data_IF_938146927815
#
_entry.id   IF_938146927815
#
_cell.length_a   1.000
_cell.length_b   1.000
_cell.length_c   1.000
_cell.angle_alpha   90.00
_cell.angle_beta   90.00
_cell.angle_gamma   90.00
#
_symmetry.space_group_name_H-M   'P 1'
#
loop_
_entity.id
_entity.type
_entity.pdbx_description
1 polymer ?
#
# COMPACT_ATOMS: atom_id res chain seq x y z
N UNK A 1 -74.75 -80.71 -54.87
CA UNK A 1 -73.97 -81.10 -53.89
C UNK A 1 -72.59 -80.89 -54.41
N UNK A 2 -72.22 -79.42 -53.62
CA UNK A 2 -71.21 -79.11 -52.84
C UNK A 2 -70.05 -79.39 -53.15
N UNK A 3 -69.03 -78.49 -53.34
CA UNK A 3 -68.73 -77.32 -53.17
C UNK A 3 -67.91 -76.56 -53.91
N UNK A 4 -67.86 -75.42 -53.49
CA UNK A 4 -67.07 -74.46 -53.67
C UNK A 4 -65.88 -74.46 -52.73
N UNK A 5 -64.28 -73.93 -53.72
CA UNK A 5 -63.56 -73.33 -53.04
C UNK A 5 -62.23 -73.13 -53.80
N UNK A 6 -62.05 -71.96 -54.66
CA UNK A 6 -60.65 -71.52 -55.20
C UNK A 6 -59.88 -70.53 -54.96
N UNK A 7 -58.87 -70.59 -55.14
CA UNK A 7 -57.79 -69.69 -55.22
C UNK A 7 -57.66 -68.42 -54.61
N UNK A 8 -57.07 -68.50 -53.31
CA UNK A 8 -56.51 -67.79 -52.67
C UNK A 8 -55.00 -68.17 -52.44
N UNK A 9 -53.76 -68.47 -52.63
CA UNK A 9 -52.73 -68.80 -52.09
C UNK A 9 -51.60 -68.36 -53.20
N UNK A 10 -51.70 -67.86 -54.40
CA UNK A 10 -50.57 -67.62 -55.49
C UNK A 10 -49.74 -66.21 -55.70
N UNK A 11 -50.25 -65.24 -54.57
CA UNK A 11 -49.87 -63.89 -55.22
C UNK A 11 -49.49 -63.13 -54.21
N UNK A 12 -49.22 -63.32 -52.92
CA UNK A 12 -47.99 -62.85 -51.96
C UNK A 12 -46.83 -63.32 -51.80
N UNK A 13 -46.48 -64.47 -52.62
CA UNK A 13 -44.72 -64.68 -52.45
C UNK A 13 -44.09 -63.70 -54.01
N UNK A 14 -44.36 -63.37 -54.75
CA UNK A 14 -43.89 -63.12 -55.67
C UNK A 14 -43.68 -61.04 -55.34
N UNK A 15 -43.60 -60.66 -54.52
CA UNK A 15 -43.94 -59.79 -54.12
C UNK A 15 -42.59 -59.26 -53.27
N UNK A 16 -42.47 -60.18 -52.30
CA UNK A 16 -41.29 -60.17 -51.49
C UNK A 16 -39.92 -60.65 -51.86
N UNK A 17 -40.33 -60.98 -53.47
CA UNK A 17 -38.68 -61.25 -54.12
C UNK A 17 -38.16 -60.06 -55.13
N UNK A 18 -39.75 -59.44 -55.03
CA UNK A 18 -38.98 -58.39 -55.67
C UNK A 18 -38.29 -56.81 -55.18
N UNK A 19 -38.55 -56.65 -53.76
CA UNK A 19 -37.54 -56.16 -53.37
C UNK A 19 -36.43 -56.55 -52.73
N UNK A 20 -36.68 -57.47 -52.64
CA UNK A 20 -35.08 -58.43 -52.28
C UNK A 20 -34.06 -58.16 -53.42
N UNK A 21 -34.57 -58.22 -54.77
CA UNK A 21 -33.90 -58.00 -55.99
C UNK A 21 -33.14 -56.71 -56.34
N UNK A 22 -34.38 -56.46 -56.38
CA UNK A 22 -34.00 -54.08 -56.47
C UNK A 22 -33.17 -53.38 -55.33
N UNK A 23 -33.12 -54.75 -54.40
CA UNK A 23 -31.73 -54.44 -53.21
C UNK A 23 -29.99 -54.67 -53.57
N UNK A 24 -30.45 -55.77 -54.17
CA UNK A 24 -28.82 -56.19 -54.95
C UNK A 24 -28.49 -55.88 -56.08
N UNK A 25 -29.29 -55.14 -56.49
CA UNK A 25 -28.88 -54.38 -58.12
C UNK A 25 -28.66 -52.53 -57.72
N UNK A 26 -28.73 -52.15 -56.48
CA UNK A 26 -28.79 -50.55 -56.29
C UNK A 26 -27.46 -50.39 -56.26
N UNK A 27 -26.94 -49.58 -57.05
CA UNK A 27 -25.89 -48.61 -56.96
C UNK A 27 -25.74 -47.90 -56.07
N UNK A 28 -26.27 -47.51 -55.83
CA UNK A 28 -26.72 -46.53 -54.95
C UNK A 28 -26.45 -47.02 -53.66
N UNK A 29 -26.13 -47.96 -52.81
CA UNK A 29 -25.37 -48.31 -52.01
C UNK A 29 -24.14 -47.92 -51.59
N UNK A 30 -23.13 -47.88 -52.88
CA UNK A 30 -21.59 -47.87 -52.52
C UNK A 30 -21.14 -46.50 -52.04
N UNK A 31 -22.19 -45.52 -52.04
CA UNK A 31 -22.06 -44.06 -51.67
C UNK A 31 -22.22 -44.13 -49.87
N UNK A 32 -23.67 -44.82 -49.63
CA UNK A 32 -23.82 -45.10 -48.29
C UNK A 32 -22.57 -45.91 -47.31
N UNK A 33 -22.21 -47.11 -48.26
CA UNK A 33 -20.70 -47.63 -47.19
C UNK A 33 -19.72 -46.24 -47.18
N UNK A 34 -19.55 -46.16 -48.27
CA UNK A 34 -18.22 -44.67 -48.17
C UNK A 34 -18.82 -43.71 -47.27
N UNK A 35 -20.06 -43.68 -47.20
CA UNK A 35 -20.45 -42.42 -45.91
C UNK A 35 -20.27 -42.91 -44.58
N UNK A 36 -21.04 -44.36 -44.61
CA UNK A 36 -21.18 -44.72 -43.60
C UNK A 36 -19.43 -44.77 -42.51
N UNK A 37 -18.57 -45.50 -43.25
CA UNK A 37 -17.24 -45.58 -43.13
C UNK A 37 -16.38 -44.03 -42.57
N UNK A 38 -16.57 -43.14 -43.39
CA UNK A 38 -16.25 -41.44 -43.79
C UNK A 38 -16.48 -40.72 -42.78
N UNK A 39 -17.87 -40.98 -42.18
CA UNK A 39 -19.17 -40.17 -41.57
C UNK A 39 -18.24 -39.92 -40.14
N UNK A 40 -18.57 -41.05 -39.31
CA UNK A 40 -17.46 -40.62 -38.34
C UNK A 40 -16.27 -40.43 -37.88
N UNK A 41 -15.62 -40.35 -38.81
CA UNK A 41 -14.18 -40.07 -38.89
C UNK A 41 -14.53 -38.25 -38.93
N UNK A 42 -15.15 -37.70 -40.02
CA UNK A 42 -15.72 -36.36 -40.21
C UNK A 42 -15.82 -35.94 -38.79
N UNK A 43 -17.19 -36.04 -38.62
CA UNK A 43 -18.10 -36.15 -37.02
C UNK A 43 -16.99 -36.17 -35.83
N UNK A 44 -15.73 -37.71 -35.95
CA UNK A 44 -14.54 -37.50 -35.15
C UNK A 44 -13.41 -35.95 -34.92
N UNK A 45 -13.24 -35.68 -36.29
CA UNK A 45 -12.35 -34.00 -36.94
C UNK A 45 -13.04 -33.04 -36.10
N UNK A 46 -14.64 -32.82 -36.39
CA UNK A 46 -15.08 -31.39 -36.02
C UNK A 46 -15.77 -31.91 -34.41
N UNK A 47 -15.99 -32.82 -33.86
CA UNK A 47 -16.01 -32.77 -32.64
C UNK A 47 -14.52 -32.44 -31.55
N UNK A 48 -13.22 -33.26 -32.42
CA UNK A 48 -12.23 -32.64 -31.61
C UNK A 48 -11.85 -31.50 -32.08
N UNK A 49 -11.90 -30.58 -33.15
CA UNK A 49 -11.92 -28.78 -33.41
C UNK A 49 -12.94 -28.20 -32.58
N UNK A 50 -13.95 -28.95 -31.91
CA UNK A 50 -15.27 -28.04 -31.25
C UNK A 50 -14.44 -28.22 -29.60
N UNK A 51 -13.99 -29.11 -29.36
CA UNK A 51 -13.10 -29.39 -28.28
C UNK A 51 -12.37 -28.70 -28.19
N UNK A 52 -11.20 -28.78 -28.51
CA UNK A 52 -9.83 -27.77 -28.53
C UNK A 52 -10.16 -26.79 -28.74
N UNK A 53 -11.20 -26.07 -29.62
CA UNK A 53 -11.44 -24.59 -29.51
C UNK A 53 -12.36 -24.11 -27.95
N UNK A 54 -12.78 -25.07 -27.25
CA UNK A 54 -13.61 -24.54 -25.98
C UNK A 54 -12.41 -25.17 -24.87
N UNK A 55 -11.49 -25.28 -25.25
CA UNK A 55 -10.36 -25.26 -23.95
C UNK A 55 -9.30 -24.58 -24.36
N UNK A 56 -9.31 -23.93 -25.12
CA UNK A 56 -8.53 -22.32 -26.02
C UNK A 56 -9.42 -21.39 -25.78
N UNK A 57 -10.46 -21.28 -25.36
CA UNK A 57 -11.20 -20.23 -24.92
C UNK A 57 -11.35 -20.31 -23.40
N UNK A 58 -11.68 -21.79 -22.06
CA UNK A 58 -11.50 -21.68 -21.49
C UNK A 58 -10.18 -21.46 -20.56
N UNK A 59 -8.69 -21.54 -21.58
CA UNK A 59 -7.41 -21.44 -20.84
C UNK A 59 -7.00 -19.67 -21.33
N UNK A 60 -7.52 -19.07 -22.39
CA UNK A 60 -7.90 -17.66 -22.24
C UNK A 60 -8.65 -16.90 -20.97
N UNK A 61 -9.70 -17.20 -20.66
CA UNK A 61 -10.96 -16.76 -19.67
C UNK A 61 -9.42 -17.32 -18.23
N UNK A 62 -8.93 -18.31 -18.40
CA UNK A 62 -8.30 -18.69 -17.06
C UNK A 62 -7.19 -17.69 -16.79
N UNK A 63 -6.42 -17.29 -18.20
CA UNK A 63 -5.13 -16.54 -17.92
C UNK A 63 -5.39 -14.79 -17.82
N UNK A 64 -7.17 -14.48 -18.32
CA UNK A 64 -7.43 -13.45 -17.48
C UNK A 64 -7.71 -13.05 -16.72
N UNK A 65 -8.26 -14.55 -15.77
CA UNK A 65 -8.82 -14.18 -14.51
C UNK A 65 -7.42 -13.95 -13.38
N UNK A 66 -6.03 -14.94 -13.96
CA UNK A 66 -5.13 -15.01 -13.03
C UNK A 66 -4.03 -13.11 -13.37
N UNK A 67 -4.49 -12.43 -14.61
CA UNK A 67 -3.99 -11.50 -14.94
C UNK A 67 -4.24 -10.41 -14.19
N UNK A 68 -5.90 -10.37 -13.55
CA UNK A 68 -6.90 -9.14 -13.12
C UNK A 68 -6.46 -9.32 -11.28
N UNK A 69 -6.35 -11.16 -11.33
CA UNK A 69 -6.10 -11.31 -9.65
C UNK A 69 -4.76 -11.01 -9.28
N UNK A 70 -3.59 -11.24 -10.25
CA UNK A 70 -2.30 -10.95 -10.18
C UNK A 70 -2.29 -9.42 -9.90
N UNK A 71 -3.08 -8.47 -10.44
CA UNK A 71 -2.66 -6.93 -10.62
C UNK A 71 -3.70 -6.70 -9.27
N UNK A 72 -4.82 -6.89 -8.86
CA UNK A 72 -5.45 -6.55 -7.83
C UNK A 72 -4.85 -6.82 -6.70
N UNK A 73 -4.44 -7.99 -6.36
CA UNK A 73 -3.20 -8.37 -5.51
C UNK A 73 -1.91 -7.58 -5.01
N UNK A 74 -1.16 -7.39 -5.98
CA UNK A 74 -0.20 -6.12 -6.29
C UNK A 74 -0.63 -5.31 -5.98
N UNK A 75 -2.35 -4.53 -5.97
CA UNK A 75 -2.52 -3.54 -5.26
C UNK A 75 -2.46 -3.60 -3.81
N UNK A 76 -2.93 -4.75 -3.42
CA UNK A 76 -2.90 -4.96 -1.77
C UNK A 76 -1.28 -5.22 -1.54
N UNK A 77 -0.27 -5.74 -2.30
CA UNK A 77 1.12 -5.70 -1.96
C UNK A 77 1.13 -4.13 -1.77
N UNK A 78 1.06 -3.20 -2.84
CA UNK A 78 1.39 -1.92 -2.49
C UNK A 78 0.57 -1.14 -1.60
N UNK A 79 -0.17 -1.45 -1.07
CA UNK A 79 -1.18 -0.72 -0.12
C UNK A 79 -0.20 -1.13 1.69
N UNK A 80 0.60 -1.92 1.41
CA UNK A 80 1.61 -2.85 2.25
C UNK A 80 0.53 -3.62 3.32
N UNK A 81 -0.30 -4.70 2.82
CA UNK A 81 -0.79 -5.35 3.44
C UNK A 81 -0.17 -6.79 3.12
N UNK A 82 -0.62 -7.79 4.31
CA UNK A 82 0.27 -8.91 4.23
C UNK A 82 -1.01 -10.11 3.68
N UNK A 83 0.13 -11.08 2.78
CA UNK A 83 -0.46 -12.61 2.32
C UNK A 83 -1.54 -12.65 2.43
N UNK A 84 -2.49 -12.46 3.87
CA UNK A 84 -3.72 -12.99 3.87
C UNK A 84 -5.22 -12.01 2.98
N UNK A 85 -4.47 -10.78 3.17
CA UNK A 85 -5.78 -10.07 2.52
C UNK A 85 -5.19 -9.86 0.84
N UNK A 86 -4.00 -10.40 0.21
CA UNK A 86 -3.76 -10.28 -1.17
C UNK A 86 -4.33 -11.59 -1.45
N UNK A 87 -4.18 -13.08 -0.77
CA UNK A 87 -5.14 -14.29 -1.49
C UNK A 87 -6.26 -13.62 -1.27
N UNK A 88 -6.99 -13.35 -0.40
CA UNK A 88 -8.47 -13.58 -0.23
C UNK A 88 -8.87 -12.33 -1.53
N UNK A 89 -7.82 -10.81 -1.86
CA UNK A 89 -7.91 -10.46 -2.78
C UNK A 89 -8.27 -10.88 -4.30
N UNK A 90 -7.21 -11.89 -4.80
CA UNK A 90 -6.55 -12.48 -5.88
C UNK A 90 -7.86 -13.37 -6.10
N UNK A 91 -8.43 -14.02 -5.11
CA UNK A 91 -9.39 -14.81 -4.70
C UNK A 91 -10.73 -14.49 -5.64
N UNK A 92 -11.45 -13.23 -4.20
CA UNK A 92 -12.61 -12.84 -4.47
C UNK A 92 -12.42 -12.11 -6.40
N UNK A 93 -10.99 -11.62 -6.95
CA UNK A 93 -11.00 -11.00 -8.20
C UNK A 93 -11.10 -12.27 -9.20
N UNK A 94 -10.60 -13.12 -9.06
CA UNK A 94 -10.46 -14.49 -9.72
C UNK A 94 -12.05 -14.96 -10.22
N UNK A 95 -12.53 -14.93 -9.00
CA UNK A 95 -13.44 -15.80 -8.95
C UNK A 95 -14.79 -15.04 -10.07
N UNK A 96 -14.36 -13.76 -9.73
CA UNK A 96 -15.35 -12.58 -10.31
C UNK A 96 -14.88 -12.57 -11.44
N UNK A 97 -14.09 -12.42 -11.84
CA UNK A 97 -13.49 -13.20 -13.58
C UNK A 97 -13.74 -14.16 -14.21
N UNK A 98 -14.61 -15.20 -13.06
CA UNK A 98 -14.89 -16.70 -13.80
C UNK A 98 -14.27 -17.45 -13.40
N UNK A 99 -13.04 -17.93 -12.76
CA UNK A 99 -12.69 -18.44 -12.05
C UNK A 99 -13.63 -19.18 -11.00
N UNK A 100 -13.32 -21.01 -11.06
CA UNK A 100 -14.27 -21.79 -10.06
C UNK A 100 -13.10 -22.25 -9.31
N UNK A 101 -13.07 -21.82 -7.52
CA UNK A 101 -12.31 -22.42 -6.62
C UNK A 101 -12.85 -23.85 -6.53
N UNK A 102 -13.46 -24.57 -6.97
CA UNK A 102 -14.09 -25.92 -6.51
C UNK A 102 -13.58 -26.37 -7.84
N UNK A 103 -12.89 -26.23 -9.10
CA UNK A 103 -12.62 -26.64 -10.54
C UNK A 103 -10.97 -26.74 -10.19
N UNK A 104 -10.17 -26.03 -9.11
CA UNK A 104 -8.76 -26.01 -9.11
C UNK A 104 -8.69 -25.24 -8.34
N UNK A 105 -7.04 -25.06 -8.29
CA UNK A 105 -6.17 -24.22 -7.03
C UNK A 105 -5.84 -22.55 -7.35
N UNK A 106 -5.94 -22.16 -6.55
CA UNK A 106 -4.87 -20.80 -6.42
C UNK A 106 -3.59 -20.80 -5.76
N UNK A 107 -2.66 -19.91 -6.13
CA UNK A 107 -1.46 -20.31 -5.24
C UNK A 107 -1.38 -18.61 -5.62
N UNK A 108 -0.70 -18.32 -4.45
CA UNK A 108 -0.14 -16.80 -4.57
C UNK A 108 1.84 -16.94 -3.98
N UNK A 109 2.71 -16.79 -4.92
CA UNK A 109 3.88 -16.61 -3.77
C UNK A 109 4.66 -15.52 -4.11
N UNK A 110 5.75 -15.08 -3.50
CA UNK A 110 6.47 -13.72 -4.30
C UNK A 110 7.32 -15.19 -5.36
N UNK A 111 7.45 -13.69 -5.99
CA UNK A 111 8.05 -14.73 -7.95
C UNK A 111 9.54 -14.80 -7.77
N UNK A 112 9.60 -16.00 -7.93
CA UNK A 112 11.00 -16.15 -8.34
C UNK A 112 11.73 -16.58 -10.38
N UNK A 113 10.64 -15.95 -11.23
CA UNK A 113 11.26 -15.83 -12.10
C UNK A 113 12.27 -15.80 -12.24
N UNK A 114 12.87 -16.59 -13.77
CA UNK A 114 14.20 -16.41 -14.40
C UNK A 114 14.86 -14.92 -14.60
N UNK A 115 13.50 -14.35 -15.48
CA UNK A 115 14.25 -12.61 -15.44
C UNK A 115 14.24 -12.05 -14.37
N UNK A 116 13.94 -12.20 -12.90
CA UNK A 116 13.72 -11.58 -11.98
C UNK A 116 15.40 -11.73 -11.22
N UNK A 117 16.08 -10.21 -11.20
CA UNK A 117 17.01 -10.23 -10.26
C UNK A 117 16.70 -10.79 -8.85
N UNK A 118 17.05 -11.26 -7.99
CA UNK A 118 17.42 -11.84 -6.91
C UNK A 118 17.09 -10.56 -6.02
N UNK A 119 15.93 -10.55 -4.84
CA UNK A 119 15.59 -9.37 -3.69
C UNK A 119 13.91 -9.46 -3.62
N UNK A 120 13.02 -9.85 -4.38
CA UNK A 120 11.45 -10.00 -4.73
C UNK A 120 10.58 -9.92 -3.33
N UNK A 121 10.52 -8.35 -3.21
CA UNK A 121 9.37 -8.32 -2.09
C UNK A 121 8.36 -7.29 -3.20
N UNK A 122 8.76 -7.50 -4.20
CA UNK A 122 7.79 -6.44 -5.41
C UNK A 122 7.24 -7.12 -6.06
N UNK A 123 7.28 -8.07 -6.23
CA UNK A 123 6.41 -8.97 -7.35
C UNK A 123 6.32 -10.26 -6.68
N UNK A 124 4.76 -10.49 -7.53
CA UNK A 124 4.13 -11.28 -6.90
C UNK A 124 3.44 -12.40 -7.79
N UNK A 125 3.60 -13.19 -7.95
CA UNK A 125 3.18 -14.47 -8.63
C UNK A 125 1.36 -14.85 -8.62
N UNK A 126 0.86 -14.58 -9.26
CA UNK A 126 -0.49 -15.80 -9.42
C UNK A 126 -0.74 -16.56 -10.22
N UNK A 127 -0.90 -18.18 -9.39
CA UNK A 127 -1.10 -19.21 -10.49
C UNK A 127 -2.43 -19.76 -9.99
N UNK A 128 -3.34 -19.88 -11.49
CA UNK A 128 -4.34 -20.65 -11.08
C UNK A 128 -4.29 -21.95 -11.95
N UNK A 129 -5.30 -23.11 -11.82
CA UNK A 129 -5.22 -24.01 -12.19
C UNK A 129 -6.63 -24.32 -12.32
N UNK A 130 -7.25 -25.11 -13.28
CA UNK A 130 -8.62 -25.61 -13.43
C UNK A 130 -8.38 -27.13 -14.48
N UNK A 131 -8.75 -28.17 -13.19
CA UNK A 131 -9.58 -29.17 -13.99
C UNK A 131 -10.74 -29.54 -14.51
N UNK A 132 -11.01 -30.27 -16.01
CA UNK A 132 -12.29 -30.22 -16.66
C UNK A 132 -11.95 -31.57 -17.20
N UNK A 133 -13.02 -32.24 -17.43
CA UNK A 133 -13.45 -33.47 -18.34
C UNK A 133 -13.40 -33.53 -19.80
N UNK A 134 -13.02 -34.29 -20.23
CA UNK A 134 -13.06 -34.56 -21.69
C UNK A 134 -14.23 -34.51 -21.80
N UNK A 135 -14.86 -33.93 -23.75
CA UNK A 135 -15.47 -34.19 -24.37
C UNK A 135 -15.69 -35.43 -25.24
N UNK A 136 -15.57 -35.45 -26.36
CA UNK A 136 -15.11 -36.11 -27.89
C UNK A 136 -13.66 -36.59 -27.69
N UNK A 137 -12.46 -36.49 -27.24
CA UNK A 137 -11.30 -36.83 -26.62
C UNK A 137 -11.47 -37.87 -25.55
N UNK A 138 -12.40 -37.94 -24.74
CA UNK A 138 -12.95 -38.86 -23.83
C UNK A 138 -12.15 -40.51 -24.53
N UNK A 139 -12.35 -40.70 -25.86
CA UNK A 139 -12.90 -41.66 -26.66
C UNK A 139 -11.36 -42.61 -26.59
N UNK A 140 -10.12 -41.72 -26.28
CA UNK A 140 -8.97 -41.70 -26.50
C UNK A 140 -8.22 -41.95 -25.29
N UNK A 141 -8.69 -41.07 -24.29
CA UNK A 141 -8.16 -40.91 -23.11
C UNK A 141 -9.55 -40.27 -22.08
N UNK A 142 -9.47 -41.39 -20.49
CA UNK A 142 -10.43 -40.97 -19.64
C UNK A 142 -9.63 -39.92 -18.55
N UNK A 143 -8.36 -39.51 -18.54
CA UNK A 143 -7.46 -38.54 -17.41
C UNK A 143 -8.48 -37.69 -17.88
N UNK A 144 -8.77 -36.21 -17.11
CA UNK A 144 -9.00 -34.81 -17.38
C UNK A 144 -8.01 -34.10 -17.67
N UNK A 145 -8.53 -33.13 -18.24
CA UNK A 145 -7.23 -32.06 -18.60
C UNK A 145 -7.20 -30.96 -17.90
N UNK A 146 -5.93 -30.72 -17.43
CA UNK A 146 -5.38 -29.67 -16.13
C UNK A 146 -5.09 -28.45 -17.03
N UNK A 147 -6.18 -27.39 -17.14
CA UNK A 147 -5.36 -26.15 -17.77
C UNK A 147 -4.79 -25.44 -16.75
N UNK A 148 -3.91 -24.64 -16.99
CA UNK A 148 -2.93 -23.23 -16.35
C UNK A 148 -2.57 -22.04 -16.34
N UNK A 149 -3.19 -21.35 -15.85
CA UNK A 149 -2.65 -19.72 -15.95
C UNK A 149 -1.51 -19.08 -15.14
N UNK A 150 -0.75 -18.41 -15.15
CA UNK A 150 0.10 -17.67 -14.66
C UNK A 150 0.41 -16.66 -14.76
N UNK A 151 0.35 -15.28 -13.78
CA UNK A 151 0.67 -13.54 -14.16
C UNK A 151 1.53 -13.33 -13.02
N UNK A 152 2.19 -12.25 -13.18
CA UNK A 152 2.68 -11.85 -12.24
C UNK A 152 3.00 -10.38 -12.72
N UNK A 153 2.85 -9.97 -11.46
CA UNK A 153 2.60 -8.43 -10.93
C UNK A 153 3.90 -7.61 -10.44
N UNK A 154 4.55 -6.82 -11.07
CA UNK A 154 5.21 -6.20 -9.91
C UNK A 154 4.83 -4.18 -9.58
N UNK A 155 5.33 -3.99 -8.80
CA UNK A 155 5.20 -3.14 -7.95
C UNK A 155 6.53 -2.69 -8.36
N UNK A 156 6.59 -1.38 -9.21
CA UNK A 156 7.81 -0.58 -9.35
C UNK A 156 7.32 1.04 -9.64
N UNK A 157 8.39 1.50 -10.11
CA UNK A 157 8.78 3.05 -9.72
C UNK A 157 8.14 3.94 -9.12
N UNK A 158 7.73 5.10 -8.83
CA UNK A 158 7.65 5.81 -7.98
C UNK A 158 8.77 7.01 -7.10
N UNK A 159 8.48 7.87 -6.74
CA UNK A 159 9.56 8.61 -6.44
C UNK A 159 9.54 9.54 -5.11
N UNK A 160 10.82 10.11 -4.67
CA UNK A 160 11.04 9.92 -2.84
C UNK A 160 9.77 11.38 -2.62
N UNK A 161 8.91 11.01 -1.83
CA UNK A 161 8.41 11.99 -0.91
C UNK A 161 8.94 12.47 0.18
N UNK A 162 8.49 13.15 0.49
CA UNK A 162 8.56 13.89 2.25
C UNK A 162 7.67 13.99 3.32
N UNK A 163 6.36 14.38 2.25
CA UNK A 163 5.29 14.99 3.27
C UNK A 163 3.71 13.54 2.56
N UNK A 164 3.41 12.98 3.51
CA UNK A 164 2.86 12.20 3.49
C UNK A 164 1.25 12.47 4.22
N UNK A 165 -0.03 12.50 4.10
CA UNK A 165 -1.12 12.74 4.45
C UNK A 165 -1.42 11.04 4.30
N UNK A 166 -2.10 10.39 5.12
CA UNK A 166 -2.32 9.25 5.37
C UNK A 166 -3.69 9.25 5.45
N UNK A 167 -4.69 10.41 5.64
CA UNK A 167 -6.13 10.14 5.73
C UNK A 167 -6.71 9.18 4.64
N UNK A 168 -7.80 8.42 4.88
CA UNK A 168 -8.63 8.07 3.63
C UNK A 168 -9.54 8.90 2.60
N UNK A 169 -9.86 9.99 3.53
CA UNK A 169 -11.13 10.75 3.52
C UNK A 169 -10.90 11.96 3.97
N UNK A 170 -10.39 12.54 4.55
CA UNK A 170 -10.51 13.70 5.15
C UNK A 170 -10.26 14.99 4.11
N UNK A 171 -10.96 16.05 3.92
CA UNK A 171 -10.85 17.34 2.74
C UNK A 171 -9.54 17.88 3.51
N UNK A 172 -8.87 19.13 2.71
CA UNK A 172 -7.74 19.18 2.27
C UNK A 172 -7.03 18.72 3.30
N UNK A 173 -6.30 17.10 3.61
CA UNK A 173 -5.74 16.08 3.80
C UNK A 173 -4.42 16.78 3.93
N UNK A 174 -3.29 17.32 2.58
CA UNK A 174 -2.57 17.91 2.84
C UNK A 174 -3.44 19.26 2.36
N UNK A 175 -3.28 20.22 3.39
CA UNK A 175 -3.48 21.44 3.30
C UNK A 175 -2.43 22.51 3.61
N UNK A 176 -1.95 23.67 2.58
CA UNK A 176 -1.21 24.65 2.70
C UNK A 176 -2.17 25.99 2.58
N UNK A 177 -2.32 26.96 3.34
CA UNK A 177 -3.13 28.09 3.75
C UNK A 177 -2.50 29.44 4.45
N UNK A 178 -3.01 30.59 4.13
CA UNK A 178 -2.88 32.08 4.45
C UNK A 178 -2.21 32.76 3.88
N UNK A 179 -1.04 32.81 4.12
CA UNK A 179 0.24 33.38 3.54
C UNK A 179 1.87 32.80 3.64
N UNK A 180 1.22 31.22 4.01
CA UNK A 180 2.56 30.70 4.22
C UNK A 180 3.64 30.42 2.64
N UNK A 181 4.72 30.43 3.19
CA UNK A 181 5.75 30.00 1.79
C UNK A 181 6.38 28.83 2.22
N UNK A 182 6.07 27.38 1.18
CA UNK A 182 6.46 26.27 1.70
C UNK A 182 7.39 25.36 0.70
N UNK A 183 8.84 25.60 1.33
CA UNK A 183 9.33 24.96 -0.42
C UNK A 183 10.04 23.25 0.42
N UNK A 184 9.88 22.61 -0.71
CA UNK A 184 10.05 21.44 -0.57
C UNK A 184 10.89 20.75 -1.51
N UNK A 185 11.39 21.43 -2.01
CA UNK A 185 12.54 21.28 -3.40
C UNK A 185 13.06 20.24 -3.16
N UNK A 186 13.24 19.02 -3.95
CA UNK A 186 14.14 18.07 -3.96
C UNK A 186 13.22 16.76 -3.68
N UNK A 187 11.86 17.10 -3.20
CA UNK A 187 10.73 16.27 -3.07
C UNK A 187 9.31 15.88 -3.09
N UNK A 188 8.99 15.01 -3.05
CA UNK A 188 7.34 14.69 -3.44
C UNK A 188 6.26 14.96 -2.45
N UNK A 189 5.05 15.48 -2.39
CA UNK A 189 4.09 16.09 -1.82
C UNK A 189 3.12 14.86 -2.12
N UNK A 190 2.55 13.89 -0.79
CA UNK A 190 1.39 12.40 -1.30
C UNK A 190 0.56 12.84 -0.58
N UNK A 191 -0.59 12.47 -0.90
CA UNK A 191 -2.43 12.34 -0.04
C UNK A 191 -2.34 11.24 -0.52
N UNK A 192 -2.99 10.10 1.20
CA UNK A 192 -3.60 8.91 0.47
C UNK A 192 -5.24 9.32 0.47
N UNK A 193 -5.83 10.23 0.93
CA UNK A 193 -7.38 10.78 0.96
C UNK A 193 -7.74 10.61 -0.56
N UNK A 194 -9.33 10.48 -0.46
CA UNK A 194 -10.25 10.31 -1.46
C UNK A 194 -10.71 11.45 -1.88
N UNK A 195 -11.02 12.41 -1.19
CA UNK A 195 -12.13 13.73 -1.17
C UNK A 195 -11.53 14.39 -2.31
N UNK A 196 -12.35 15.36 -2.75
CA UNK A 196 -12.42 16.31 -4.19
C UNK A 196 -11.06 17.33 -3.84
N UNK A 197 -10.87 17.46 -3.17
CA UNK A 197 -10.22 18.33 -2.05
C UNK A 197 -8.54 17.70 -1.72
N UNK A 198 -8.39 16.47 -2.01
CA UNK A 198 -7.28 15.66 -0.79
C UNK A 198 -6.00 16.79 -0.93
N UNK A 199 -5.45 17.84 -1.84
CA UNK A 199 -4.30 18.26 -1.74
C UNK A 199 -5.40 19.55 -1.79
N UNK A 200 -5.14 20.52 -0.44
CA UNK A 200 -5.46 21.47 -0.93
C UNK A 200 -4.65 23.27 -0.65
N UNK A 201 -4.79 23.82 -1.46
CA UNK A 201 -3.94 25.48 -1.77
C UNK A 201 -4.90 26.17 -1.32
N UNK A 202 -4.90 27.37 -0.56
CA UNK A 202 -5.99 28.11 -0.55
C UNK A 202 -5.52 29.64 -0.11
N UNK A 203 -5.66 30.70 0.35
CA UNK A 203 -5.12 31.88 0.04
C UNK A 203 -3.82 32.51 -0.64
N UNK A 204 -2.97 33.29 -0.04
CA UNK A 204 -1.99 33.73 -0.50
C UNK A 204 -0.39 33.09 -0.42
N UNK A 205 -0.87 31.39 -0.03
CA UNK A 205 -0.02 30.48 0.15
C UNK A 205 1.08 30.71 -1.22
N UNK A 206 2.58 30.26 -0.84
CA UNK A 206 3.30 29.61 -1.95
C UNK A 206 4.00 28.55 -1.47
N UNK A 207 4.14 27.49 -2.98
CA UNK A 207 4.63 26.32 -2.44
C UNK A 207 5.62 25.81 -3.54
N UNK A 208 6.95 25.19 -3.59
CA UNK A 208 7.72 24.67 -4.31
C UNK A 208 7.93 22.95 -3.74
N UNK A 209 7.53 21.85 -4.85
CA UNK A 209 7.45 20.88 -4.19
C UNK A 209 7.99 20.18 -5.85
N UNK A 210 8.71 19.07 -6.34
CA UNK A 210 9.13 18.36 -7.39
C UNK A 210 7.62 18.14 -8.04
N UNK A 211 6.67 16.73 -7.27
CA UNK A 211 5.47 16.37 -7.52
C UNK A 211 4.57 16.22 -6.87
N UNK A 212 3.18 16.80 -6.46
CA UNK A 212 2.07 16.36 -5.73
C UNK A 212 1.10 15.33 -6.68
N UNK A 213 0.81 14.16 -5.94
CA UNK A 213 0.49 13.00 -6.13
C UNK A 213 -0.66 13.12 -5.20
N UNK A 214 -2.23 13.30 -5.00
CA UNK A 214 -3.09 13.02 -4.41
C UNK A 214 -4.21 12.21 -4.90
N UNK A 215 -4.68 10.74 -4.28
CA UNK A 215 -5.84 9.91 -4.27
C UNK A 215 -6.98 10.80 -4.81
N UNK A 216 -7.55 11.45 -4.57
CA UNK A 216 -8.56 12.12 -4.91
C UNK A 216 -8.33 13.28 -6.00
N UNK A 217 -8.93 14.78 -5.50
CA UNK A 217 -8.76 15.57 -6.47
C UNK A 217 -7.86 16.55 -5.77
N UNK A 218 -7.41 18.05 -6.35
CA UNK A 218 -6.31 18.91 -5.89
C UNK A 218 -7.39 20.14 -6.37
N UNK A 219 -7.01 21.01 -4.81
CA UNK A 219 -7.46 22.52 -5.58
C UNK A 219 -6.13 23.37 -5.26
N UNK A 220 -5.18 23.68 -6.54
CA UNK A 220 -3.95 24.92 -5.94
C UNK A 220 -4.26 26.05 -6.68
N UNK A 221 -3.55 26.75 -6.27
CA UNK A 221 -3.31 28.10 -7.01
C UNK A 221 -2.14 28.31 -7.48
N UNK A 222 -2.04 30.17 -7.75
CA UNK A 222 -0.75 30.06 -8.47
C UNK A 222 0.26 30.31 -7.76
N UNK A 223 0.37 30.12 -6.57
CA UNK A 223 1.62 30.13 -5.85
C UNK A 223 2.04 28.79 -5.67
N UNK A 224 1.58 27.60 -6.10
CA UNK A 224 1.96 26.14 -6.56
C UNK A 224 2.89 26.00 -7.71
N UNK A 225 4.49 25.87 -7.54
CA UNK A 225 5.32 25.29 -7.87
C UNK A 225 6.03 24.03 -8.31
N UNK A 226 5.96 23.39 -9.20
CA UNK A 226 6.05 21.57 -9.67
C UNK A 226 7.48 22.24 -9.90
N UNK A 227 8.62 20.85 -9.64
CA UNK A 227 10.03 21.03 -10.52
C UNK A 227 10.13 20.23 -11.30
N UNK A 228 9.27 18.75 -11.11
CA UNK A 228 9.70 18.02 -11.50
C UNK A 228 8.67 17.04 -12.23
N UNK A 229 7.14 17.99 -12.33
CA UNK A 229 5.77 17.48 -13.16
C UNK A 229 5.23 18.69 -13.50
N UNK A 230 4.34 18.67 -14.45
CA UNK A 230 3.92 19.18 -15.31
C UNK A 230 2.55 19.93 -14.24
N UNK A 231 1.67 19.30 -13.88
CA UNK A 231 0.58 19.44 -13.10
C UNK A 231 1.03 18.50 -11.75
N UNK A 232 -0.18 18.54 -10.89
CA UNK A 232 -0.51 17.77 -9.87
C UNK A 232 -1.03 16.73 -10.25
N UNK A 233 -0.39 15.19 -9.96
CA UNK A 233 -1.22 14.10 -9.98
C UNK A 233 -2.52 13.72 -9.33
N UNK A 234 -3.63 13.83 -9.82
CA UNK A 234 -4.74 13.38 -8.93
C UNK A 234 -4.97 12.32 -9.88
N UNK A 235 -6.20 11.11 -8.49
CA UNK A 235 -6.30 10.12 -9.44
C UNK A 235 -4.82 9.13 -8.99
N UNK A 236 -3.89 9.45 -8.28
CA UNK A 236 -2.53 9.13 -8.17
C UNK A 236 -2.77 7.37 -7.35
N UNK A 237 -2.35 6.54 -6.85
CA UNK A 237 -2.03 5.39 -6.54
C UNK A 237 -1.53 5.57 -4.90
N UNK A 238 -2.47 5.27 -3.72
CA UNK A 238 -1.87 5.44 -2.58
C UNK A 238 -1.17 5.11 -2.25
N UNK A 239 -0.15 6.12 -1.46
CA UNK A 239 1.69 5.56 -0.81
C UNK A 239 1.20 4.75 0.38
N UNK A 240 2.56 4.29 0.45
CA UNK A 240 2.79 3.12 1.65
C UNK A 240 2.75 3.94 2.66
N UNK A 241 2.44 3.69 4.15
CA UNK A 241 3.26 4.32 5.25
C UNK A 241 4.07 3.45 5.54
N UNK A 242 5.50 4.24 5.67
CA UNK A 242 6.47 3.61 5.38
C UNK A 242 6.74 2.73 7.35
N UNK A 243 6.24 3.42 7.91
CA UNK A 243 6.32 2.86 9.41
C UNK A 243 5.51 2.33 10.16
N UNK A 244 4.12 2.14 9.29
CA UNK A 244 3.24 0.72 9.62
C UNK A 244 3.52 -0.13 10.47
N UNK A 245 4.29 -0.69 10.17
CA UNK A 245 4.99 -1.94 11.06
C UNK A 245 5.98 -1.67 12.10
N UNK A 246 5.75 -0.63 12.42
CA UNK A 246 6.48 -0.17 13.88
C UNK A 246 5.57 -0.21 15.08
N UNK A 247 6.19 -0.81 15.89
CA UNK A 247 5.30 -1.12 17.12
C UNK A 247 5.13 0.05 17.95
N UNK A 248 4.07 0.14 18.31
CA UNK A 248 3.98 1.33 19.10
C UNK A 248 4.40 1.15 20.23
N UNK A 249 5.31 2.08 21.38
CA UNK A 249 6.10 2.09 22.44
C UNK A 249 5.60 2.10 23.89
N UNK A 250 3.83 2.47 24.11
CA UNK A 250 3.06 2.28 24.79
C UNK A 250 1.54 1.96 24.94
N UNK A 251 1.02 1.32 25.52
CA UNK A 251 1.49 0.57 26.79
C UNK A 251 1.98 -0.68 26.68
N UNK A 252 2.95 -1.44 27.32
CA UNK A 252 3.37 -2.50 27.88
C UNK A 252 2.54 -3.00 29.11
N UNK A 253 2.66 -4.31 29.35
CA UNK A 253 2.63 -4.70 30.71
C UNK A 253 3.90 -4.99 31.55
N UNK A 254 3.49 -4.20 32.98
CA UNK A 254 4.51 -4.32 33.80
C UNK A 254 4.95 -2.56 34.12
N UNK A 255 4.86 -1.68 32.96
CA UNK A 255 5.09 -0.38 32.93
C UNK A 255 4.58 0.46 33.80
N UNK A 256 5.04 1.04 34.62
CA UNK A 256 4.22 2.17 35.16
C UNK A 256 5.39 3.67 34.88
N UNK A 257 4.74 4.65 34.56
CA UNK A 257 5.18 5.61 34.03
C UNK A 257 5.74 6.50 35.53
N UNK A 258 6.99 6.80 35.53
CA UNK A 258 7.43 7.25 36.63
C UNK A 258 6.71 8.65 36.90
N UNK A 259 6.06 9.16 38.40
CA UNK A 259 5.28 9.93 39.20
C UNK A 259 6.44 11.53 39.16
N UNK A 260 6.94 11.50 38.01
CA UNK A 260 8.15 12.71 37.46
C UNK A 260 7.23 14.36 37.43
N UNK A 261 8.22 14.74 37.98
CA UNK A 261 7.96 16.29 37.46
C UNK A 261 7.57 16.69 36.04
N UNK A 262 6.49 17.10 35.91
CA UNK A 262 6.45 17.62 34.13
C UNK A 262 7.31 18.78 34.10
N UNK A 263 7.58 19.47 34.99
CA UNK A 263 8.37 20.69 34.35
C UNK A 263 9.82 20.41 34.71
N UNK A 264 10.28 20.78 33.28
CA UNK A 264 11.71 20.49 33.39
C UNK A 264 12.42 21.81 33.20
N UNK A 265 13.13 22.24 33.52
CA UNK A 265 14.30 23.22 33.20
C UNK A 265 13.57 24.44 33.66
N UNK A 266 15.05 25.15 33.90
CA UNK A 266 14.55 26.67 34.55
C UNK A 266 15.27 27.45 33.30
N UNK A 267 14.52 28.87 33.04
CA UNK A 267 15.11 29.96 32.05
C UNK A 267 16.62 30.45 32.49
N UNK A 268 17.51 30.25 31.23
CA UNK A 268 19.31 30.70 31.22
C UNK A 268 19.90 29.39 31.80
N UNK A 269 18.86 28.42 32.14
CA UNK A 269 19.98 27.28 32.69
C UNK A 269 20.33 25.99 31.56
N UNK A 270 20.93 25.42 31.37
CA UNK A 270 21.35 23.72 30.62
C UNK A 270 21.13 22.50 31.96
N UNK A 271 19.65 21.75 31.30
CA UNK A 271 19.32 20.67 32.13
C UNK A 271 19.24 19.41 31.26
N UNK A 272 20.09 18.64 31.87
CA UNK A 272 19.96 17.67 31.03
C UNK A 272 19.45 16.12 31.66
N UNK A 273 18.65 15.69 30.33
CA UNK A 273 16.87 15.20 30.91
C UNK A 273 17.37 13.38 30.75
N UNK A 274 17.65 12.57 31.85
CA UNK A 274 18.40 11.30 31.68
C UNK A 274 17.22 10.30 31.45
N UNK A 275 17.11 9.51 30.54
CA UNK A 275 16.49 7.97 30.97
C UNK A 275 16.75 6.96 32.05
N UNK A 276 15.55 6.75 32.55
CA UNK A 276 15.56 6.32 34.05
C UNK A 276 15.11 4.67 33.62
N UNK A 277 14.97 3.93 32.43
CA UNK A 277 13.92 2.83 32.28
C UNK A 277 15.02 2.30 31.19
N UNK A 278 14.72 0.82 31.30
CA UNK A 278 14.77 -0.33 29.77
C UNK A 278 13.53 -0.18 29.25
N UNK A 279 13.16 -0.41 28.24
CA UNK A 279 12.03 -0.53 27.10
C UNK A 279 12.46 -1.57 26.98
N UNK A 280 11.38 -2.99 27.02
CA UNK A 280 11.23 -4.07 26.80
C UNK A 280 12.05 -4.72 24.93
N UNK A 281 12.50 -3.33 24.10
CA UNK A 281 12.71 -3.17 22.72
C UNK A 281 14.06 -2.79 23.24
N UNK A 282 14.69 -2.49 23.97
CA UNK A 282 16.38 -3.06 24.39
C UNK A 282 16.85 -0.99 24.32
N UNK A 283 15.54 -0.28 24.60
CA UNK A 283 16.18 1.10 24.57
C UNK A 283 15.89 2.07 25.30
N UNK A 284 16.56 2.76 26.17
CA UNK A 284 16.15 3.38 27.28
C UNK A 284 14.89 4.40 27.19
N UNK A 285 14.48 4.54 28.07
CA UNK A 285 13.33 5.15 27.97
C UNK A 285 13.00 6.50 29.91
N UNK A 286 12.14 7.46 29.27
CA UNK A 286 12.10 8.00 29.87
C UNK A 286 10.59 8.32 30.06
N UNK A 287 9.39 8.46 31.13
CA UNK A 287 8.01 8.80 30.78
C UNK A 287 7.86 9.90 31.77
N UNK A 288 6.59 10.82 30.65
CA UNK A 288 5.99 11.73 31.48
C UNK A 288 4.64 11.41 31.67
N UNK A 289 4.11 11.07 32.67
CA UNK A 289 2.58 11.57 33.08
C UNK A 289 1.86 12.67 33.29
N UNK A 290 1.01 13.27 32.08
CA UNK A 290 0.12 14.52 32.45
C UNK A 290 1.12 15.75 31.52
N UNK A 291 1.66 15.07 30.24
CA UNK A 291 2.44 16.04 29.60
C UNK A 291 3.99 16.66 30.17
N UNK A 292 4.74 17.58 29.07
CA UNK A 292 6.02 17.62 29.47
C UNK A 292 5.99 19.32 29.40
N UNK A 293 6.46 19.92 30.35
CA UNK A 293 6.32 21.66 29.83
C UNK A 293 7.93 21.88 29.78
N UNK A 294 8.66 22.32 28.90
CA UNK A 294 10.23 22.70 29.04
C UNK A 294 10.37 24.20 29.34
N UNK A 295 11.43 24.49 30.24
CA UNK A 295 11.81 25.90 30.22
C UNK A 295 13.16 25.83 29.91
N UNK A 296 13.85 26.69 29.42
CA UNK A 296 14.86 27.03 29.09
C UNK A 296 15.80 26.35 28.65
N UNK A 297 17.18 25.60 28.38
CA UNK A 297 18.14 25.28 27.60
C UNK A 297 17.78 23.37 27.93
N UNK A 298 17.80 22.61 27.27
CA UNK A 298 17.35 21.26 27.95
C UNK A 298 17.83 20.48 26.86
N UNK A 299 18.78 19.81 27.42
CA UNK A 299 19.57 18.62 26.25
C UNK A 299 18.45 16.90 27.14
N UNK A 300 18.24 16.35 25.83
CA UNK A 300 18.04 14.89 26.39
C UNK A 300 19.22 14.28 25.95
N UNK A 301 19.30 12.68 26.44
CA UNK A 301 20.66 12.15 26.72
C UNK A 301 19.02 10.91 25.51
N UNK A 302 20.28 10.38 24.42
CA UNK A 302 19.26 9.51 23.73
C UNK A 302 18.87 8.10 24.48
N UNK A 303 17.87 8.08 23.75
CA UNK A 303 16.68 7.32 24.44
C UNK A 303 14.92 7.79 23.43
N UNK A 304 14.20 7.03 24.42
CA UNK A 304 12.59 6.67 24.35
C UNK A 304 12.70 7.70 25.02
N UNK A 305 11.39 8.48 24.57
CA UNK A 305 10.41 9.98 25.71
C UNK A 305 8.93 9.66 25.45
N UNK A 306 8.39 8.85 26.38
CA UNK A 306 7.27 8.65 26.44
C UNK A 306 6.38 10.25 27.29
N UNK A 307 5.39 10.70 26.53
CA UNK A 307 4.26 11.61 27.14
C UNK A 307 3.02 11.07 27.01
N UNK A 308 2.17 10.97 28.13
CA UNK A 308 1.25 10.49 28.01
C UNK A 308 0.09 11.30 28.80
N UNK A 309 -0.85 11.75 28.12
CA UNK A 309 -1.91 12.82 28.73
C UNK A 309 -1.39 14.34 28.75
N UNK A 310 -1.54 15.00 28.72
CA UNK A 310 -1.50 16.25 29.05
C UNK A 310 -1.04 16.95 27.68
N UNK A 311 0.01 17.88 27.32
CA UNK A 311 0.48 18.56 26.15
C UNK A 311 1.90 18.60 26.57
N UNK A 312 3.37 18.36 25.48
CA UNK A 312 4.51 18.25 25.47
C UNK A 312 4.65 20.38 24.96
N UNK A 313 4.63 20.61 25.63
CA UNK A 313 4.89 22.45 26.14
C UNK A 313 6.42 22.67 25.81
N UNK A 314 7.24 23.43 25.06
CA UNK A 314 8.42 24.21 25.45
C UNK A 314 8.42 25.67 24.78
N UNK A 315 8.18 26.60 26.03
CA UNK A 315 7.66 28.12 26.28
C UNK A 315 9.52 28.86 26.36
N UNK A 316 10.14 29.06 24.84
CA UNK A 316 10.98 30.44 24.95
C UNK A 316 10.42 31.67 25.33
N UNK A 317 11.54 32.36 26.24
CA UNK A 317 10.84 33.73 25.94
C UNK A 317 10.93 34.11 24.82
N UNK A 318 12.07 35.65 24.80
CA UNK A 318 12.54 36.12 23.78
C UNK A 318 13.64 34.85 23.00
N UNK A 319 14.01 34.84 21.64
CA UNK A 319 14.55 34.50 20.44
C UNK A 319 16.01 34.46 20.90
N UNK A 320 16.48 35.63 21.44
CA UNK A 320 17.52 36.66 21.46
C UNK A 320 18.39 36.66 22.82
N UNK A 321 17.54 36.74 23.71
CA UNK A 321 17.62 36.34 25.12
C UNK A 321 18.68 35.22 25.28
N UNK A 322 19.83 34.63 26.18
CA UNK A 322 20.24 33.61 26.63
C UNK A 322 19.36 32.97 27.45
N UNK A 323 17.94 33.39 27.25
CA UNK A 323 16.91 32.80 28.05
C UNK A 323 15.50 31.88 27.01
N UNK A 324 16.17 32.19 26.11
CA UNK A 324 15.20 31.22 24.89
C UNK A 324 15.58 29.66 25.26
N UNK A 325 14.31 28.96 25.03
CA UNK A 325 14.48 27.75 25.05
C UNK A 325 14.66 26.94 24.20
N UNK A 326 15.86 25.96 23.92
CA UNK A 326 16.65 25.38 23.19
C UNK A 326 16.08 24.07 23.98
N UNK A 327 15.89 23.46 22.78
CA UNK A 327 16.14 21.44 22.75
C UNK A 327 16.86 20.57 22.04
N UNK A 328 17.81 20.47 22.48
CA UNK A 328 18.67 19.43 21.69
C UNK A 328 18.92 18.03 22.21
N UNK A 329 19.76 17.01 21.63
CA UNK A 329 19.83 15.77 21.67
C UNK A 329 21.48 15.95 22.17
N UNK A 330 22.07 15.49 23.64
CA UNK A 330 23.02 14.75 24.39
C UNK A 330 24.05 14.33 23.23
N UNK A 331 25.15 13.78 23.94
CA UNK A 331 26.21 12.81 22.68
C UNK A 331 25.67 11.63 22.97
N UNK A 332 26.26 10.67 22.12
CA UNK A 332 26.08 9.38 21.75
C UNK A 332 25.73 8.73 23.56
N UNK A 333 25.29 8.03 23.84
CA UNK A 333 25.44 7.28 25.45
C UNK A 333 25.02 5.49 24.97
N UNK A 334 25.97 4.91 25.65
CA UNK A 334 25.66 3.44 25.46
C UNK A 334 25.16 2.91 24.47
N UNK A 335 25.66 3.05 22.85
CA UNK A 335 25.81 2.60 21.84
C UNK A 335 24.58 3.41 21.30
N UNK A 336 22.95 4.36 21.95
CA UNK A 336 22.60 5.00 21.38
C UNK A 336 22.81 6.12 20.87
N UNK A 337 22.23 6.79 19.65
CA UNK A 337 21.89 8.04 19.24
C UNK A 337 20.98 8.67 18.91
N UNK A 338 20.07 10.04 19.11
CA UNK A 338 18.90 11.02 18.70
C UNK A 338 18.20 10.21 19.84
N UNK A 339 16.72 11.07 19.75
CA UNK A 339 15.49 10.99 20.75
C UNK A 339 14.40 10.24 19.90
N UNK A 340 13.50 9.34 20.59
CA UNK A 340 12.07 9.63 19.87
C UNK A 340 11.69 9.81 20.99
N UNK A 341 10.07 10.89 20.76
CA UNK A 341 9.43 11.32 21.38
C UNK A 341 7.95 10.90 20.82
N UNK A 342 7.46 9.78 22.21
CA UNK A 342 5.76 9.20 21.73
C UNK A 342 5.03 9.59 22.76
N UNK A 343 3.73 10.47 22.09
CA UNK A 343 2.77 10.93 22.14
C UNK A 343 1.26 9.47 22.34
N UNK A 344 1.10 9.40 23.58
CA UNK A 344 0.06 8.56 23.88
C UNK A 344 -1.08 9.24 24.98
N UNK A 345 -2.62 8.49 24.66
CA UNK A 345 -3.42 9.14 25.79
C UNK A 345 -3.74 10.25 25.85
N UNK A 346 -4.51 10.70 24.32
CA UNK A 346 -4.44 12.07 23.89
C UNK A 346 -3.23 13.18 24.40
N UNK A 347 -2.20 12.29 24.47
CA UNK A 347 -0.53 13.76 24.74
C UNK A 347 -0.70 14.47 23.44
N UNK A 348 -0.70 15.64 23.36
CA UNK A 348 -0.49 16.43 22.38
C UNK A 348 0.93 17.49 22.69
N UNK A 349 1.57 17.49 21.13
CA UNK A 349 2.93 18.36 21.06
C UNK A 349 2.51 19.23 20.69
N UNK A 350 3.18 20.52 21.39
CA UNK A 350 2.58 21.47 21.36
C UNK A 350 3.54 22.69 21.39
N UNK A 351 4.90 22.70 20.46
CA UNK A 351 5.84 23.49 20.34
C UNK A 351 5.52 25.09 19.60
N UNK A 352 5.04 25.53 21.14
CA UNK A 352 4.41 27.43 20.53
C UNK A 352 5.41 28.33 20.49
N UNK A 353 5.64 29.21 20.09
CA UNK A 353 7.00 30.30 20.36
C UNK A 353 7.96 29.69 19.80
N UNK A 354 8.85 30.63 20.55
CA UNK A 354 10.19 31.14 19.97
C UNK A 354 11.08 30.22 20.79
N UNK A 355 11.10 28.82 20.47
CA UNK A 355 11.86 27.56 20.74
C UNK A 355 13.30 27.42 19.73
N UNK A 356 13.93 27.18 19.86
CA UNK A 356 15.35 26.45 19.24
C UNK A 356 14.89 24.88 18.97
N UNK A 357 14.39 24.49 18.16
CA UNK A 357 14.91 23.04 18.35
C UNK A 357 16.53 22.37 17.36
N UNK A 358 16.86 21.44 17.98
CA UNK A 358 17.86 20.81 17.80
C UNK A 358 18.21 19.27 18.34
N UNK A 359 17.18 18.27 17.10
CA UNK A 359 16.49 17.22 17.60
C UNK A 359 17.11 16.38 16.57
N UNK A 360 17.30 15.38 16.42
CA UNK A 360 17.60 14.17 15.80
C UNK A 360 17.25 12.89 16.21
N UNK A 361 16.25 11.89 15.23
CA UNK A 361 15.78 10.83 15.46
C UNK A 361 16.90 9.78 15.77
N UNK A 362 16.99 8.41 16.12
CA UNK A 362 18.11 7.75 16.05
C UNK A 362 17.98 7.24 14.81
N UNK A 363 19.77 6.54 14.82
CA UNK A 363 20.09 5.91 13.08
C UNK A 363 19.62 4.92 13.50
N UNK A 364 19.38 3.91 14.49
CA UNK A 364 19.54 2.40 14.82
C UNK A 364 18.61 1.96 15.23
N UNK A 365 18.11 0.31 15.46
CA UNK A 365 16.93 0.20 16.40
C UNK A 365 15.86 0.36 16.42
N UNK A 366 14.55 0.04 17.25
CA UNK A 366 13.30 -0.32 16.48
C UNK A 366 12.65 1.09 16.26
N UNK A 367 13.02 2.17 16.53
CA UNK A 367 12.50 3.58 16.54
C UNK A 367 13.50 4.26 15.51
N UNK A 368 14.51 3.88 14.75
CA UNK A 368 15.54 4.32 13.68
C UNK A 368 14.51 5.39 12.97
N UNK A 369 14.83 6.68 13.02
CA UNK A 369 14.44 7.65 11.91
C UNK A 369 13.57 8.00 12.58
N UNK A 370 12.49 7.87 13.40
CA UNK A 370 11.16 8.77 13.76
C UNK A 370 11.63 9.35 15.23
N UNK A 371 11.54 10.85 15.21
CA UNK A 371 11.79 12.03 16.03
C UNK A 371 10.50 12.26 16.99
N UNK A 372 9.23 12.05 16.33
CA UNK A 372 7.77 12.49 17.04
C UNK A 372 7.04 11.15 16.46
N UNK A 373 6.39 10.68 17.69
CA UNK A 373 5.51 9.28 17.13
C UNK A 373 4.09 9.51 17.98
N UNK A 374 2.94 9.53 17.23
CA UNK A 374 1.87 9.68 17.55
C UNK A 374 0.81 8.63 17.74
N UNK A 375 0.39 8.31 18.60
CA UNK A 375 -0.04 7.20 18.53
C UNK A 375 -1.48 6.92 17.43
N UNK A 376 -1.28 5.42 17.28
CA UNK A 376 -2.20 5.22 16.18
C UNK A 376 -3.85 4.89 16.65
N UNK A 377 -3.74 5.21 17.70
CA UNK A 377 -5.45 5.35 18.48
C UNK A 377 -5.77 6.74 18.55
N UNK A 378 -5.23 8.05 18.54
CA UNK A 378 -5.65 8.97 18.77
C UNK A 378 -6.45 9.99 17.53
N UNK A 379 -7.42 9.80 17.31
CA UNK A 379 -8.11 10.79 16.45
C UNK A 379 -8.54 12.04 16.40
N UNK A 380 -8.44 12.63 17.53
CA UNK A 380 -9.22 13.62 17.71
C UNK A 380 -8.21 14.77 18.41
N UNK A 381 -6.60 14.56 17.84
CA UNK A 381 -5.51 15.34 18.43
C UNK A 381 -4.96 15.98 17.62
N UNK A 382 -4.53 17.30 17.33
CA UNK A 382 -3.69 18.18 16.93
C UNK A 382 -2.38 18.21 17.41
N UNK A 383 -1.60 18.19 16.89
CA UNK A 383 0.31 18.53 16.87
C UNK A 383 0.16 19.78 16.50
N UNK A 384 1.17 20.59 17.15
CA UNK A 384 1.58 21.87 16.72
C UNK A 384 3.01 21.53 16.35
N UNK A 385 4.06 22.12 15.76
CA UNK A 385 5.13 22.24 15.45
C UNK A 385 5.26 23.49 14.74
N UNK A 386 6.29 25.04 15.95
CA UNK A 386 6.44 25.84 15.88
C UNK A 386 7.69 26.21 15.79
N UNK A 387 8.63 26.14 15.09
CA UNK A 387 10.14 26.48 14.98
C UNK A 387 10.56 27.84 14.41
N UNK A 388 11.97 28.42 15.03
CA UNK A 388 12.00 29.38 14.84
C UNK A 388 13.71 28.57 13.53
N UNK A 389 14.42 29.88 12.66
CA UNK A 389 14.76 29.81 11.90
C UNK A 389 16.42 29.19 12.13
N UNK A 390 16.64 29.08 13.53
CA UNK A 390 17.69 28.24 13.63
C UNK A 390 16.87 27.14 14.25
N UNK A 391 16.10 26.03 14.02
CA UNK A 391 15.72 24.85 14.05
C UNK A 391 16.03 24.45 13.31
N UNK A 392 16.10 23.03 13.38
CA UNK A 392 17.11 21.75 13.10
C UNK A 392 16.45 20.47 13.51
N UNK A 393 15.28 19.50 12.37
CA UNK A 393 15.11 18.24 13.18
C UNK A 393 15.15 17.84 12.13
N UNK A 394 16.02 16.82 12.57
CA UNK A 394 16.59 15.39 11.92
C UNK A 394 15.56 14.20 12.16
N UNK A 395 14.86 13.56 11.09
CA UNK A 395 14.03 12.41 11.12
C UNK A 395 12.47 12.90 10.79
N UNK A 396 11.81 11.29 11.30
CA UNK A 396 10.44 11.87 10.47
C UNK A 396 9.13 12.20 11.88
N UNK A 397 8.68 12.92 11.46
CA UNK A 397 7.35 13.11 12.33
C UNK A 397 6.27 12.63 12.11
N UNK A 398 5.81 11.41 12.78
CA UNK A 398 4.65 10.27 12.17
C UNK A 398 3.78 10.30 13.32
N UNK A 399 2.68 10.69 12.89
CA UNK A 399 1.47 10.56 13.68
C UNK A 399 0.00 10.21 12.77
N UNK A 400 0.49 9.28 12.78
CA UNK A 400 -0.88 8.79 11.74
C UNK A 400 -2.16 8.16 11.92
N UNK A 401 -2.40 9.07 13.33
CA UNK A 401 -4.13 9.36 13.34
C UNK A 401 -4.42 10.77 13.69
N UNK A 402 -3.55 11.28 13.88
CA UNK A 402 -3.85 12.89 14.73
C UNK A 402 -3.60 14.07 13.15
N UNK A 403 -3.89 14.89 13.55
CA UNK A 403 -3.55 16.27 12.68
C UNK A 403 -2.20 16.98 13.14
N UNK A 404 -1.66 17.45 12.18
CA UNK A 404 -0.33 18.42 12.59
C UNK A 404 -0.01 19.34 11.55
N UNK A 405 -0.22 20.47 12.61
CA UNK A 405 0.03 22.03 11.96
C UNK A 405 1.42 22.25 11.96
N UNK A 406 2.13 22.34 10.72
CA UNK A 406 3.36 22.49 10.56
C UNK A 406 3.59 24.07 10.47
N UNK A 407 4.36 24.62 11.36
CA UNK A 407 5.00 26.52 10.98
C UNK A 407 6.39 26.18 11.54
N UNK A 408 7.22 26.07 10.95
CA UNK A 408 8.59 26.03 10.97
C UNK A 408 9.65 26.14 10.04
N UNK A 409 10.52 27.20 10.24
CA UNK A 409 12.14 26.90 9.09
C UNK A 409 12.78 25.85 9.62
N UNK A 410 12.87 24.85 9.31
CA UNK A 410 14.38 24.36 9.44
C UNK A 410 15.36 24.66 8.90
N UNK A 411 16.06 24.61 9.04
CA UNK A 411 17.50 25.81 8.79
C UNK A 411 17.41 24.72 7.16
N UNK A 412 17.76 25.68 6.28
CA UNK A 412 17.91 25.10 5.03
C UNK A 412 19.29 24.57 4.91
N UNK A 413 20.27 23.91 5.59
CA UNK A 413 21.56 23.46 5.66
C UNK A 413 21.18 22.26 6.54
N UNK A 414 21.41 21.33 5.89
CA UNK A 414 21.23 19.79 7.25
C UNK A 414 19.97 19.55 7.73
N UNK A 415 19.06 19.87 7.60
CA UNK A 415 18.08 19.64 8.39
C UNK A 415 16.96 18.61 7.62
N UNK A 416 16.67 17.40 8.03
CA UNK A 416 16.18 16.49 7.36
C UNK A 416 14.91 15.74 7.81
N UNK A 417 13.72 16.24 7.62
CA UNK A 417 12.31 16.18 7.99
C UNK A 417 11.95 15.69 6.90
N UNK A 418 10.82 14.00 7.41
CA UNK A 418 9.68 13.48 6.84
C UNK A 418 8.73 13.99 7.61
N UNK A 419 7.54 14.35 7.02
CA UNK A 419 6.04 14.67 7.59
C UNK A 419 5.01 13.43 7.25
N UNK A 420 4.41 12.52 8.05
CA UNK A 420 3.63 11.65 7.92
C UNK A 420 2.54 11.70 8.84
N UNK A 421 1.35 12.34 8.59
CA UNK A 421 0.29 12.16 9.59
C UNK A 421 -1.00 12.26 8.84
N UNK A 422 -2.13 11.91 10.07
CA UNK A 422 -3.50 11.78 8.89
C UNK A 422 -3.67 13.12 8.18
N UNK A 423 -3.85 13.81 8.89
CA UNK A 423 -3.90 15.02 7.89
C UNK A 423 -2.83 16.28 8.43
N UNK A 424 -2.09 17.07 7.31
CA UNK A 424 -1.18 17.97 7.58
C UNK A 424 -1.66 19.43 7.32
N UNK A 425 -1.15 20.10 7.90
CA UNK A 425 -1.53 21.88 7.24
C UNK A 425 -0.05 22.60 7.87
N UNK A 426 0.00 23.45 6.45
CA UNK A 426 1.03 23.96 6.73
C UNK A 426 0.05 25.58 6.58
N UNK A 427 0.49 26.33 7.59
CA UNK A 427 -0.07 27.44 7.82
C UNK A 427 1.71 28.62 8.60
N UNK A 428 2.06 28.21 8.16
CA UNK A 428 3.49 28.89 8.00
C UNK A 428 4.86 29.12 7.54
N UNK A 429 5.57 30.02 7.14
CA UNK A 429 6.98 29.74 6.63
C UNK A 429 7.45 28.40 6.94
N UNK A 430 7.89 27.20 6.24
CA UNK A 430 8.26 25.98 5.94
C UNK A 430 9.46 25.69 5.05
N UNK A 431 10.93 24.77 5.46
CA UNK A 431 11.67 24.90 4.44
C UNK A 431 11.98 23.69 5.05
N UNK A 432 12.15 22.09 4.00
CA UNK A 432 11.76 20.84 3.80
C UNK A 432 13.16 20.36 2.65
N UNK A 433 14.01 19.10 2.96
CA UNK A 433 14.77 18.91 1.94
C UNK A 433 14.05 17.16 1.89
N UNK A 434 14.75 16.74 0.75
CA UNK A 434 14.56 15.20 1.01
C UNK A 434 15.48 14.11 0.84
N UNK A 435 16.87 14.25 0.97
CA UNK A 435 17.83 13.82 1.40
C UNK A 435 17.71 13.33 2.94
N UNK A 436 17.45 12.30 3.31
CA UNK A 436 17.45 11.68 4.75
C UNK A 436 18.21 10.26 5.13
N UNK A 437 18.69 10.09 4.29
CA UNK A 437 19.21 8.63 4.31
C UNK A 437 19.94 8.48 5.38
N UNK A 438 21.04 9.73 6.10
CA UNK A 438 21.81 9.33 7.22
C UNK A 438 21.21 9.60 8.44
N UNK A 439 19.95 10.22 8.69
CA UNK A 439 18.66 9.97 9.53
C UNK A 439 18.23 8.66 9.71
N UNK A 440 18.15 7.97 9.04
CA UNK A 440 17.59 6.46 9.72
C UNK A 440 15.95 6.20 9.19
N UNK A 441 15.58 7.76 8.47
CA UNK A 441 14.31 7.07 8.20
C UNK A 441 13.88 6.00 6.93
N UNK A 442 13.11 5.66 7.00
CA UNK A 442 12.91 5.00 5.75
C UNK A 442 12.38 5.59 4.69
N UNK A 443 12.36 4.70 3.90
CA UNK A 443 12.44 5.06 2.03
C UNK A 443 10.49 5.71 2.75
N UNK A 444 10.48 6.74 2.03
CA UNK A 444 8.80 7.21 1.54
C UNK A 444 8.41 7.19 0.04
N UNK A 445 7.81 6.76 -0.34
CA UNK A 445 7.84 6.46 -2.07
C UNK A 445 6.23 7.20 -1.94
N UNK A 446 6.20 7.86 -3.17
CA UNK A 446 5.13 8.16 -3.66
C UNK A 446 4.98 8.05 -5.55
N UNK A 447 3.44 7.44 -5.63
CA UNK A 447 3.31 7.10 -7.10
C UNK A 447 3.52 5.81 -8.02
N UNK A 448 3.70 4.72 -6.94
CA UNK A 448 3.92 3.85 -7.19
C UNK A 448 3.12 3.04 -8.16
N UNK A 449 3.57 2.51 -9.16
CA UNK A 449 2.30 1.70 -10.32
C UNK A 449 2.91 0.37 -10.65
N UNK A 450 1.53 -0.11 -10.96
CA UNK A 450 1.81 -1.92 -11.17
C UNK A 450 1.52 -2.43 -12.56
N UNK A 451 2.29 -3.03 -12.73
CA UNK A 451 2.62 -3.78 -13.74
C UNK A 451 2.60 -5.18 -14.02
N UNK A 452 1.82 -5.72 -14.95
CA UNK A 452 2.07 -7.19 -15.38
C UNK A 452 3.28 -7.30 -16.31
N UNK A 453 4.27 -8.42 -16.06
CA UNK A 453 5.75 -8.64 -16.55
C UNK A 453 5.39 -9.96 -16.99
N UNK A 454 4.50 -10.66 -17.06
CA UNK A 454 4.18 -11.80 -17.34
C UNK A 454 2.50 -12.24 -17.15
#
# INVERSE_FOLDING_TARGET
MSERNDVISARRSTRQRAGALRFLTDEGGTVAVIAAVTFPVLVGAMGLGAETGFWYLKQRKLQHAADVAAHAAAGRLRAGDQRPALEATATLIASKSGYSPAAGTLAISPSSSPTASAGTQDRLEVVLTETRSRLFSSIFSGQPVTMRARAVAQVEGGSTACVLALSKTKSGAVTVSGSASVDLSGCDVASNSSASDSFLMAGSASMSADCVHAVGGAVATLGLRLNKCDTVHENAPASIDPYASVPEPYPWPGFACDSGNRNIGNPGQLTVVKTTQMHPSGVRVRCFPNGLDVKGTVEFEPGLYIVTGGTFTANGGNPTATSAARLQVGAPVNGYSGVTFYFANDARLDLKGNVTLDLKAPTSGPYSGILFFGSRSQTAVSHAINGTSNSVLTGAVYTPASSLDYKGNSATTNGCTQVIADKITFSGNSTMQSACDSAGTRKLLANQQIALIE
#
